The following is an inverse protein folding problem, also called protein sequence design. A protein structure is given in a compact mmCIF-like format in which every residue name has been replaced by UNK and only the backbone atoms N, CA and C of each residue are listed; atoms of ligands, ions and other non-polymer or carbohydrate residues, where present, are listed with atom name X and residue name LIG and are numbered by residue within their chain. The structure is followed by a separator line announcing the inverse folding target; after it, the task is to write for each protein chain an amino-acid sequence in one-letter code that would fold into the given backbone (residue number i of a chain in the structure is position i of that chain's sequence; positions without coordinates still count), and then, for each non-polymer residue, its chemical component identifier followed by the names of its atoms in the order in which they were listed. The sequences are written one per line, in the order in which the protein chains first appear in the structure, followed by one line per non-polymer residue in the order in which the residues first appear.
data_IF_626923549494
#
_entry.id   IF_626923549494
#
_cell.length_a   1.000
_cell.length_b   1.000
_cell.length_c   1.000
_cell.angle_alpha   90.00
_cell.angle_beta   90.00
_cell.angle_gamma   90.00
#
_symmetry.space_group_name_H-M   'P 1'
#
loop_
_entity.id
_entity.type
_entity.pdbx_description
1 polymer ?
#
# COMPACT_ATOMS: atom_id res chain seq x y z
N UNK A 1 -11.95 12.16 -2.75
CA UNK A 1 -11.68 12.12 -1.48
C UNK A 1 -11.09 10.65 -1.00
N UNK A 2 -9.76 10.67 -0.77
CA UNK A 2 -8.99 9.12 -0.09
C UNK A 2 -9.20 8.73 0.57
N UNK A 3 -10.18 7.67 0.79
CA UNK A 3 -10.26 6.77 2.06
C UNK A 3 -9.68 5.60 2.77
N UNK A 4 -8.22 5.54 1.52
CA UNK A 4 -7.25 4.44 2.11
C UNK A 4 -6.12 5.11 1.36
N UNK A 5 -4.82 5.55 2.16
CA UNK A 5 -3.94 5.87 1.44
C UNK A 5 -3.10 5.29 2.31
N UNK A 6 -1.23 4.91 1.55
CA UNK A 6 -0.19 4.02 2.26
C UNK A 6 1.27 5.71 1.57
N UNK A 7 1.81 5.40 2.36
CA UNK A 7 3.43 6.01 1.47
C UNK A 7 4.59 5.55 2.27
N UNK A 8 5.11 4.95 0.97
CA UNK A 8 6.48 4.08 1.49
C UNK A 8 6.21 2.89 2.20
N UNK A 9 5.05 2.01 1.95
CA UNK A 9 5.09 1.07 2.75
C UNK A 9 5.52 -0.21 2.81
N UNK A 10 6.17 -0.44 3.92
CA UNK A 10 7.43 -1.90 3.62
C UNK A 10 6.77 -2.52 4.49
N UNK A 11 6.82 -4.14 4.52
CA UNK A 11 7.10 -5.56 5.37
C UNK A 11 7.71 -6.24 4.82
N UNK A 12 8.40 -6.29 6.35
CA UNK A 12 10.12 -7.53 6.04
C UNK A 12 9.22 -8.84 6.99
N UNK A 13 9.38 -9.93 6.63
CA UNK A 13 9.69 -11.36 7.69
C UNK A 13 10.90 -11.90 7.15
N UNK A 14 11.37 -11.78 8.58
CA UNK A 14 13.01 -12.29 8.55
C UNK A 14 13.82 -11.25 7.49
N UNK A 15 14.70 -12.41 6.56
CA UNK A 15 15.29 -12.07 5.48
C UNK A 15 14.74 -11.28 3.87
N UNK A 16 13.31 -11.68 3.96
CA UNK A 16 12.54 -11.11 3.20
C UNK A 16 11.81 -10.18 3.37
N UNK A 17 11.99 -9.16 2.13
CA UNK A 17 11.02 -7.92 2.24
C UNK A 17 9.86 -8.29 1.21
N UNK A 18 8.41 -8.61 1.96
CA UNK A 18 7.01 -8.64 0.95
C UNK A 18 6.52 -7.47 0.50
N UNK A 19 6.83 -6.55 1.09
CA UNK A 19 5.98 -5.20 0.55
C UNK A 19 7.48 -4.01 0.83
N UNK A 20 7.88 -3.26 -0.36
CA UNK A 20 8.98 -2.64 -1.22
C UNK A 20 8.44 -0.96 -1.23
N UNK A 21 8.60 -0.29 -0.49
CA UNK A 21 8.54 0.86 -0.53
C UNK A 21 7.14 1.54 -1.46
N UNK A 22 6.05 0.59 -1.05
CA UNK A 22 4.84 0.92 -2.05
C UNK A 22 3.68 1.84 -1.69
N UNK A 23 3.90 2.99 -2.21
CA UNK A 23 3.01 4.20 -1.88
C UNK A 23 1.52 3.84 -3.07
N UNK A 24 0.74 3.91 -1.68
CA UNK A 24 -0.90 3.73 -2.99
C UNK A 24 -2.08 4.52 -2.07
N UNK A 25 -3.27 4.77 -3.23
CA UNK A 25 -4.17 5.23 -2.74
C UNK A 25 -5.18 5.13 -3.38
N UNK A 26 -6.36 5.20 -2.58
CA UNK A 26 -8.06 4.75 -2.95
C UNK A 26 -9.17 5.58 -2.54
N UNK A 27 -9.58 5.84 -3.73
CA UNK A 27 -10.23 6.63 -3.53
C UNK A 27 -11.87 6.10 -3.74
N UNK A 28 -13.38 6.82 -2.63
CA UNK A 28 -14.49 6.18 -2.31
C UNK A 28 -14.94 5.75 -4.05
N UNK A 29 -15.46 4.59 -3.67
CA UNK A 29 -16.18 3.41 -4.47
C UNK A 29 -14.81 2.78 -5.64
N UNK A 30 -13.61 3.22 -5.75
CA UNK A 30 -12.69 2.75 -6.44
C UNK A 30 -12.69 1.24 -6.64
N UNK A 31 -12.42 0.67 -7.42
CA UNK A 31 -12.20 -0.78 -7.65
C UNK A 31 -10.73 -1.30 -7.45
N UNK A 32 -9.62 -1.43 -7.34
CA UNK A 32 -8.63 -2.10 -8.04
C UNK A 32 -8.04 -3.83 -7.90
N UNK A 33 -7.42 -4.20 -8.98
CA UNK A 33 -7.51 -5.75 -8.29
C UNK A 33 -6.37 -6.23 -9.44
#
# INVERSE_FOLDING_TARGET
MKILETEGLVKRFGGLVAVNEVSLHVEEGEILG
#
